data_IF_200818435730
#
_entry.id   IF_200818435730
#
_cell.length_a   1.000
_cell.length_b   1.000
_cell.length_c   1.000
_cell.angle_alpha   90.00
_cell.angle_beta   90.00
_cell.angle_gamma   90.00
#
_symmetry.space_group_name_H-M   'P 1'
#
loop_
_entity.id
_entity.type
_entity.pdbx_description
1 polymer ?
#
# COMPACT_ATOMS: atom_id res chain seq x y z
N UNK A 1 29.34 -0.56 -1.79
CA UNK A 1 29.59 -0.88 -3.25
C UNK A 1 28.72 -1.03 -4.05
N UNK A 2 27.60 -0.08 -4.70
CA UNK A 2 26.27 -0.16 -5.23
C UNK A 2 26.84 -0.80 -6.83
N UNK A 3 27.88 -0.70 -6.96
CA UNK A 3 28.27 -1.45 -8.26
C UNK A 3 28.45 -2.62 -8.24
N UNK A 4 29.18 -3.77 -7.40
CA UNK A 4 28.83 -5.07 -7.05
C UNK A 4 27.62 -5.41 -7.19
N UNK A 5 26.77 -4.66 -6.58
CA UNK A 5 25.55 -5.40 -6.38
C UNK A 5 24.50 -5.67 -7.82
N UNK A 6 24.85 -5.21 -8.65
CA UNK A 6 24.33 -5.20 -10.17
C UNK A 6 24.78 -6.48 -10.92
N UNK A 7 26.15 -6.90 -10.08
CA UNK A 7 26.75 -7.67 -10.78
C UNK A 7 26.12 -9.13 -10.78
N UNK A 8 25.89 -9.89 -9.75
CA UNK A 8 25.65 -10.90 -8.98
C UNK A 8 24.01 -11.17 -8.94
N UNK A 9 23.22 -10.26 -8.87
CA UNK A 9 21.75 -10.77 -9.16
C UNK A 9 21.27 -10.35 -7.79
N UNK A 10 22.63 -10.74 -6.37
CA UNK A 10 21.72 -10.86 -4.95
C UNK A 10 22.23 -10.21 -4.45
N UNK A 11 21.08 -9.61 -3.31
CA UNK A 11 21.37 -8.88 -2.13
C UNK A 11 22.00 -9.17 -1.17
N UNK A 12 23.07 -8.80 -1.09
CA UNK A 12 23.70 -8.88 0.36
C UNK A 12 22.81 -9.15 1.71
N UNK A 13 23.39 -10.05 2.80
CA UNK A 13 22.91 -10.39 3.63
C UNK A 13 21.58 -8.97 4.15
N UNK A 14 20.81 -9.01 4.69
CA UNK A 14 20.11 -7.55 5.14
C UNK A 14 19.90 -6.64 4.32
N UNK A 15 20.19 -6.61 2.51
CA UNK A 15 20.10 -5.45 1.43
C UNK A 15 18.67 -5.45 1.75
N UNK A 16 17.73 -6.09 1.96
CA UNK A 16 16.41 -6.22 1.41
C UNK A 16 15.58 -5.35 2.34
N UNK A 17 15.81 -5.97 4.02
CA UNK A 17 15.38 -4.39 5.00
C UNK A 17 16.26 -3.18 4.52
N UNK A 18 17.16 -2.86 4.38
CA UNK A 18 17.70 -1.69 3.95
C UNK A 18 17.28 -0.89 2.74
N UNK A 19 16.78 -1.91 1.42
CA UNK A 19 15.98 -1.21 0.64
C UNK A 19 15.03 -1.11 0.84
N UNK A 20 14.13 -1.60 1.68
CA UNK A 20 12.63 -1.84 2.09
C UNK A 20 12.81 -0.21 3.04
N UNK A 21 13.42 -0.15 4.28
CA UNK A 21 13.63 0.96 4.46
C UNK A 21 14.03 2.52 4.08
N UNK A 22 14.85 2.64 3.17
CA UNK A 22 15.51 3.61 1.79
C UNK A 22 13.79 3.59 1.33
N UNK A 23 13.08 2.85 0.66
CA UNK A 23 11.74 2.61 -0.05
C UNK A 23 10.47 3.98 0.59
N UNK A 24 10.84 2.99 2.44
CA UNK A 24 9.86 3.90 3.46
C UNK A 24 9.97 5.62 3.54
N UNK A 25 11.65 6.02 3.61
CA UNK A 25 12.27 7.06 3.36
C UNK A 25 11.40 7.71 1.93
N UNK A 26 11.61 7.21 1.09
CA UNK A 26 11.33 7.96 -0.25
C UNK A 26 9.98 7.88 -0.18
N UNK A 27 8.91 7.16 0.44
CA UNK A 27 7.35 7.33 0.15
C UNK A 27 6.90 8.78 0.76
N UNK A 28 7.72 9.45 1.80
CA UNK A 28 7.27 10.93 2.14
C UNK A 28 8.16 12.20 1.62
N UNK A 29 9.03 11.52 0.65
CA UNK A 29 9.45 12.36 -0.20
C UNK A 29 9.03 13.86 -0.65
N UNK A 30 9.19 14.90 -0.09
CA UNK A 30 9.02 16.47 -0.92
C UNK A 30 8.28 16.26 -2.52
N UNK A 31 9.21 15.23 -2.86
CA UNK A 31 8.95 15.77 -4.02
C UNK A 31 8.03 14.32 -4.89
N UNK A 32 6.90 14.93 -5.52
CA UNK A 32 6.12 13.97 -5.65
C UNK A 32 6.42 12.59 -6.93
N UNK A 33 7.12 13.21 -7.61
CA UNK A 33 8.12 12.18 -8.91
C UNK A 33 8.99 11.17 -8.38
N UNK A 34 9.50 11.28 -7.16
CA UNK A 34 10.08 10.44 -6.12
C UNK A 34 9.08 9.40 -5.72
N UNK A 35 8.30 9.96 -4.69
CA UNK A 35 7.43 9.19 -4.44
C UNK A 35 6.93 8.15 -5.15
N UNK A 36 6.04 9.28 -6.86
CA UNK A 36 5.25 8.04 -7.80
C UNK A 36 6.75 6.66 -8.28
N UNK A 37 7.92 7.07 -8.43
CA UNK A 37 8.59 6.03 -8.58
C UNK A 37 8.97 5.40 -7.80
N UNK A 38 9.25 5.51 -6.34
CA UNK A 38 9.23 4.84 -5.22
C UNK A 38 8.18 4.03 -5.09
N UNK A 39 6.56 4.03 -5.40
CA UNK A 39 5.42 3.49 -5.65
C UNK A 39 5.45 2.40 -6.06
N UNK A 40 6.40 2.98 -7.67
CA UNK A 40 6.30 1.85 -8.78
C UNK A 40 7.15 1.34 -8.57
N UNK A 41 8.25 1.17 -8.09
CA UNK A 41 9.41 -0.04 -7.43
C UNK A 41 9.01 -0.85 -6.75
N UNK A 42 7.70 -0.15 -5.67
CA UNK A 42 7.44 -1.17 -4.61
C UNK A 42 6.38 -1.96 -5.17
N UNK A 43 5.63 -1.68 -6.34
CA UNK A 43 4.92 -2.40 -7.07
C UNK A 43 5.33 -3.59 -7.68
N UNK A 44 6.39 -3.39 -8.28
CA UNK A 44 7.55 -4.21 -9.26
C UNK A 44 8.28 -5.39 -7.78
N UNK A 45 8.75 -4.77 -7.09
CA UNK A 45 9.13 -5.97 -5.87
C UNK A 45 7.92 -6.82 -5.36
N UNK A 46 6.82 -6.03 -5.23
CA UNK A 46 5.74 -7.15 -4.43
C UNK A 46 5.47 -8.36 -5.45
N UNK A 47 5.78 -7.72 -6.87
CA UNK A 47 4.95 -8.52 -7.90
C UNK A 47 6.24 -9.53 -8.28
N UNK A 48 7.23 -9.96 -7.79
CA UNK A 48 8.35 -10.53 -8.82
C UNK A 48 9.51 -11.01 -7.64
N UNK A 49 9.09 -10.57 -6.64
CA UNK A 49 10.31 -10.86 -5.59
C UNK A 49 9.35 -12.11 -4.73
N UNK A 50 9.96 -12.76 -3.30
CA UNK A 50 9.62 -13.12 -3.14
C UNK A 50 8.93 -13.41 -1.97
N UNK A 51 8.61 -13.91 -1.19
CA UNK A 51 7.24 -13.96 0.35
C UNK A 51 8.26 -13.27 1.37
N UNK A 52 9.27 -13.60 1.62
CA UNK A 52 10.80 -12.65 2.71
C UNK A 52 9.91 -11.13 2.04
N UNK A 53 10.51 -10.64 0.85
CA UNK A 53 10.10 -9.46 0.16
C UNK A 53 9.06 -8.61 0.77
N UNK A 54 7.74 -9.53 0.46
CA UNK A 54 6.62 -9.47 0.49
C UNK A 54 6.04 -9.05 2.07
N UNK A 55 6.27 -9.81 2.70
CA UNK A 55 6.57 -9.48 4.40
C UNK A 55 6.78 -8.17 4.87
N UNK A 56 8.62 -7.91 4.50
CA UNK A 56 8.91 -6.92 4.79
C UNK A 56 8.17 -5.20 4.09
N UNK A 57 7.85 -5.40 3.17
CA UNK A 57 6.93 -4.56 2.02
C UNK A 57 5.98 -4.53 3.32
N UNK A 58 5.19 -5.37 3.79
CA UNK A 58 3.80 -5.57 4.53
C UNK A 58 4.32 -4.74 5.66
N UNK A 59 5.33 -5.26 6.35
CA UNK A 59 5.49 -4.57 7.66
C UNK A 59 5.73 -3.22 7.24
N UNK A 60 6.62 -2.93 6.82
CA UNK A 60 7.34 -1.17 7.33
C UNK A 60 6.58 -0.28 6.21
N UNK A 61 6.06 -1.29 4.93
CA UNK A 61 5.59 0.06 3.80
C UNK A 61 4.03 0.48 3.48
N UNK A 62 3.17 -0.94 3.94
CA UNK A 62 1.92 -0.68 3.73
C UNK A 62 0.79 0.41 4.27
N UNK A 63 1.34 0.98 5.65
CA UNK A 63 0.38 2.18 5.91
C UNK A 63 1.31 3.26 5.10
N UNK A 64 2.37 3.80 4.55
CA UNK A 64 3.02 4.98 3.92
C UNK A 64 1.94 4.49 2.36
N UNK A 65 1.91 3.32 1.62
CA UNK A 65 0.96 3.16 0.96
C UNK A 65 -0.53 3.31 0.51
N UNK A 66 -1.15 2.90 1.46
CA UNK A 66 -2.35 3.33 2.06
C UNK A 66 -2.58 4.92 2.07
N UNK A 67 -1.87 5.65 3.14
CA UNK A 67 -1.74 6.62 3.07
C UNK A 67 -1.69 7.72 1.92
N UNK A 68 -1.15 7.41 0.46
CA UNK A 68 -0.88 8.08 -0.87
C UNK A 68 -1.55 7.22 -1.47
N UNK A 69 -2.47 6.72 -1.37
CA UNK A 69 -3.99 6.83 -2.14
C UNK A 69 -4.69 8.06 -1.80
N UNK A 70 -4.59 8.74 -0.74
CA UNK A 70 -5.51 10.15 -0.99
C UNK A 70 -4.51 11.21 -1.52
N UNK A 71 -3.07 11.18 -1.82
CA UNK A 71 -2.03 12.25 -2.10
C UNK A 71 -3.31 13.31 -3.20
N UNK A 72 -2.63 14.21 -2.92
CA UNK A 72 -3.16 15.54 -3.74
C UNK A 72 -2.82 15.35 -5.17
N UNK A 73 -1.57 14.52 -5.63
CA UNK A 73 -1.00 14.05 -7.12
C UNK A 73 -2.15 13.12 -7.87
N UNK A 74 -2.72 13.31 -8.68
CA UNK A 74 -3.20 12.36 -9.11
C UNK A 74 -2.49 11.00 -10.04
N UNK A 75 -1.15 11.02 -10.51
CA UNK A 75 -0.35 10.49 -10.47
C UNK A 75 0.02 9.68 -9.38
N UNK A 76 0.49 10.82 -8.18
CA UNK A 76 0.50 9.41 -6.82
C UNK A 76 0.02 8.65 -6.83
N UNK A 77 -1.71 8.81 -6.64
CA UNK A 77 -2.66 8.10 -6.12
C UNK A 77 -2.88 7.06 -6.74
N UNK A 78 -2.27 7.48 -8.15
CA UNK A 78 -2.65 5.94 -9.22
C UNK A 78 -1.41 5.03 -9.00
N UNK A 79 -0.11 5.34 -8.64
CA UNK A 79 0.72 4.73 -8.21
C UNK A 79 0.83 3.90 -7.08
N UNK A 80 0.54 4.73 -6.05
CA UNK A 80 -0.51 4.41 -4.85
C UNK A 80 -1.02 2.75 -4.70
N UNK A 81 -2.70 3.20 -5.52
CA UNK A 81 -3.45 2.28 -6.01
C UNK A 81 -2.86 1.22 -6.61
N UNK A 82 -1.86 1.10 -7.17
CA UNK A 82 -1.39 0.15 -8.28
C UNK A 82 -0.36 -0.79 -7.53
N UNK A 83 0.40 -0.06 -6.85
CA UNK A 83 0.86 -0.81 -5.31
C UNK A 83 0.25 -1.29 -4.47
N UNK A 84 -0.51 -1.10 -4.10
CA UNK A 84 -1.35 -1.95 -3.57
C UNK A 84 -2.22 -2.60 -3.93
N UNK A 85 -2.82 -2.38 -5.08
CA UNK A 85 -3.32 -4.12 -6.02
C UNK A 85 -2.26 -4.83 -6.17
N UNK A 86 -0.95 -4.87 -6.38
CA UNK A 86 -0.20 -5.72 -6.48
C UNK A 86 -0.01 -6.55 -5.22
N UNK A 87 -0.02 -6.01 -4.27
CA UNK A 87 0.10 -6.09 -3.03
C UNK A 87 -1.01 -6.88 -2.40
N UNK A 88 -2.48 -6.82 -2.79
CA UNK A 88 -3.23 -7.88 -2.50
C UNK A 88 -3.77 -8.63 -3.31
N UNK A 89 -3.01 -8.87 -4.42
CA UNK A 89 -2.86 -9.61 -5.40
C UNK A 89 -2.23 -10.93 -4.68
N UNK A 90 -1.29 -10.36 -3.95
CA UNK A 90 -0.29 -11.89 -3.16
C UNK A 90 -1.18 -12.64 -2.13
N UNK A 91 -1.39 -13.56 -2.18
CA UNK A 91 -2.76 -14.45 -1.64
C UNK A 91 -2.43 -14.22 0.37
N UNK A 92 -1.07 -14.26 0.54
CA UNK A 92 -0.38 -14.33 1.77
C UNK A 92 -0.25 -12.81 2.74
N UNK A 93 -0.66 -11.52 1.70
CA UNK A 93 -0.67 -10.51 2.34
C UNK A 93 -1.69 -9.81 2.05
N UNK A 94 -3.19 -10.25 1.28
CA UNK A 94 -4.45 -9.37 1.31
C UNK A 94 -5.03 -9.22 2.58
N UNK A 95 -4.80 -9.94 3.41
CA UNK A 95 -5.84 -9.76 4.40
C UNK A 95 -5.10 -8.48 5.63
N UNK A 96 -4.07 -8.70 5.55
CA UNK A 96 -2.87 -7.34 6.20
C UNK A 96 -3.23 -6.10 4.92
N UNK A 97 -3.12 -5.97 4.12
CA UNK A 97 -4.12 -5.28 3.44
C UNK A 97 -4.97 -3.85 4.03
N UNK A 98 -5.93 -5.36 3.22
CA UNK A 98 -7.25 -5.20 3.94
C UNK A 98 -7.69 -4.58 5.35
N UNK A 99 -6.40 -5.30 6.07
CA UNK A 99 -6.99 -4.53 7.77
C UNK A 99 -6.11 -3.24 7.98
N UNK A 100 -5.48 -2.97 7.72
CA UNK A 100 -4.46 -1.49 7.15
C UNK A 100 -5.51 -0.67 6.14
N UNK A 101 -5.69 -0.85 5.14
CA UNK A 101 -6.99 -0.34 4.38
C UNK A 101 -7.89 0.23 5.42
N UNK A 102 -8.32 -0.70 5.96
CA UNK A 102 -9.71 -0.23 7.24
C UNK A 102 -9.46 0.48 8.02
N UNK A 103 -8.26 0.21 8.76
CA UNK A 103 -7.91 1.11 9.71
C UNK A 103 -6.73 2.89 9.28
N UNK A 104 -6.44 2.73 8.45
CA UNK A 104 -5.89 3.74 8.21
C UNK A 104 -6.34 4.66 7.04
N UNK A 105 -7.27 4.24 5.89
CA UNK A 105 -7.97 4.42 5.23
C UNK A 105 -9.56 5.01 5.35
N UNK A 106 -10.08 3.58 5.78
CA UNK A 106 -11.93 4.01 5.70
C UNK A 106 -12.38 4.54 7.63
N UNK A 107 -11.63 4.03 8.32
CA UNK A 107 -11.32 4.38 9.64
C UNK A 107 -10.78 5.88 9.98
N UNK A 108 -10.15 6.24 9.21
CA UNK A 108 -9.39 7.42 9.48
C UNK A 108 -9.98 8.81 9.63
N UNK A 109 -9.07 9.27 10.58
CA UNK A 109 -10.15 10.97 10.91
C UNK A 109 -10.07 11.74 9.56
N UNK A 110 -9.03 11.70 8.93
CA UNK A 110 -9.46 12.79 7.68
C UNK A 110 -10.21 12.30 6.55
N UNK A 111 -11.00 13.18 5.94
CA UNK A 111 -12.57 12.71 5.51
C UNK A 111 -11.80 12.19 4.13
N UNK A 112 -10.68 12.65 2.83
CA UNK A 112 -10.15 12.73 2.08
C UNK A 112 -9.73 11.27 2.25
N UNK A 113 -9.00 10.83 3.38
CA UNK A 113 -8.27 9.17 3.17
C UNK A 113 -9.30 8.85 3.48
N UNK A 114 -10.76 9.03 4.32
CA UNK A 114 -11.63 7.78 3.79
C UNK A 114 -12.39 8.09 2.31
N UNK A 115 -12.44 8.90 1.72
CA UNK A 115 -13.10 8.79 0.62
C UNK A 115 -12.39 8.44 -0.33
N UNK A 116 -10.97 8.67 -0.77
CA UNK A 116 -9.86 7.77 -1.38
C UNK A 116 -10.15 6.32 -1.28
N UNK A 117 -9.79 5.82 0.24
CA UNK A 117 -10.17 4.09 0.59
C UNK A 117 -11.36 4.03 -0.05
N UNK A 118 -12.36 4.23 0.12
CA UNK A 118 -13.31 3.83 -0.56
C UNK A 118 -13.49 3.94 -2.32
N UNK A 119 -13.12 4.87 -2.64
CA UNK A 119 -12.84 4.99 -3.95
C UNK A 119 -11.73 4.11 -4.86
N UNK A 120 -10.76 3.69 -3.76
CA UNK A 120 -9.95 2.53 -4.62
C UNK A 120 -11.01 1.50 -4.19
N UNK A 121 -11.48 1.06 -3.35
CA UNK A 121 -12.38 0.03 -2.88
C UNK A 121 -13.30 -0.32 -4.09
N UNK A 122 -13.68 0.69 -4.63
CA UNK A 122 -15.12 0.60 -6.12
C UNK A 122 -14.33 0.18 -7.28
N UNK A 123 -12.60 0.06 -7.11
CA UNK A 123 -12.29 0.01 -8.33
C UNK A 123 -12.54 -1.42 -8.76
N UNK A 124 -12.67 -1.86 -10.14
CA UNK A 124 -12.69 -3.30 -10.31
C UNK A 124 -11.44 -3.99 -10.55
N UNK A 125 -10.34 -3.54 -10.31
CA UNK A 125 -9.09 -3.83 -9.89
C UNK A 125 -8.87 -4.42 -8.99
N UNK A 126 -9.77 -4.03 -7.57
CA UNK A 126 -9.01 -4.32 -6.56
C UNK A 126 -9.90 -5.66 -5.93
N UNK A 127 -8.68 -6.52 -5.63
CA UNK A 127 -9.42 -8.08 -4.87
C UNK A 127 -9.61 -7.97 -3.92
N UNK A 128 -10.81 -8.09 -3.55
CA UNK A 128 -12.17 -8.13 -3.09
C UNK A 128 -12.34 -9.98 -2.05
N UNK A 129 -11.82 -10.49 -2.55
CA UNK A 129 -12.35 -12.16 -2.39
C UNK A 129 -10.92 -12.50 -1.10
N UNK A 130 -10.99 -12.00 -0.57
CA UNK A 130 -10.22 -11.92 0.51
C UNK A 130 -11.28 -13.20 1.83
N UNK A 131 -10.64 -13.35 3.11
CA UNK A 131 -11.58 -14.15 4.16
C UNK A 131 -12.38 -14.00 4.68
N UNK A 132 -13.71 -14.74 4.56
CA UNK A 132 -14.55 -14.41 5.48
C UNK A 132 -14.64 -13.22 6.72
N UNK A 133 -13.95 -12.95 7.59
CA UNK A 133 -13.88 -12.50 8.70
C UNK A 133 -12.97 -10.87 8.18
N UNK A 134 -12.89 -11.20 7.43
CA UNK A 134 -11.91 -9.39 6.72
C UNK A 134 -12.89 -8.79 5.54
N UNK A 135 -14.15 -9.45 5.17
CA UNK A 135 -15.28 -8.53 4.65
C UNK A 135 -16.41 -8.57 5.46
N UNK A 136 -16.21 -9.01 6.68
CA UNK A 136 -17.28 -8.57 7.46
C UNK A 136 -16.61 -7.52 8.62
N UNK A 137 -15.68 -6.91 8.81
CA UNK A 137 -15.10 -6.32 8.97
C UNK A 137 -15.23 -4.81 8.30
N UNK A 138 -14.77 -5.30 6.93
CA UNK A 138 -14.64 -4.20 5.73
C UNK A 138 -16.30 -3.98 5.03
N UNK A 139 -17.17 -4.55 5.45
CA UNK A 139 -18.24 -4.22 5.13
C UNK A 139 -19.00 -2.94 6.83
N UNK A 140 -18.51 -3.93 7.69
CA UNK A 140 -18.94 -2.72 8.82
C UNK A 140 -18.28 -1.33 9.08
N UNK A 141 -17.25 -1.28 8.77
CA UNK A 141 -16.32 -0.14 8.36
C UNK A 141 -17.06 0.90 7.33
N UNK A 142 -17.36 0.25 6.14
CA UNK A 142 -17.71 1.09 5.39
C UNK A 142 -19.16 1.48 5.71
N UNK A 143 -20.20 0.19 6.29
CA UNK A 143 -21.09 1.16 6.65
C UNK A 143 -21.56 2.37 7.95
N UNK A 144 -20.23 1.90 8.63
CA UNK A 144 -19.80 3.02 9.70
C UNK A 144 -19.48 4.53 9.14
N UNK A 145 -18.74 4.19 8.52
CA UNK A 145 -18.38 5.49 7.34
C UNK A 145 -19.29 5.99 6.72
N UNK A 146 -20.27 5.63 6.26
CA UNK A 146 -21.35 6.30 5.53
C UNK A 146 -22.07 7.37 6.56
N UNK A 147 -22.61 6.26 7.87
CA UNK A 147 -23.31 6.43 8.58
C UNK A 147 -22.92 8.16 9.44
N UNK A 148 -21.15 8.26 9.48
CA UNK A 148 -20.45 8.82 9.96
C UNK A 148 -21.05 10.35 9.69
N UNK A 149 -22.08 10.79 10.31
CA UNK A 149 -22.37 12.41 10.30
C UNK A 149 -21.18 13.45 10.87
N UNK A 150 -20.15 13.09 10.16
CA UNK A 150 -19.23 14.04 10.51
C UNK A 150 -19.29 15.24 9.48
N UNK A 151 -20.19 16.62 9.23
CA UNK A 151 -20.26 17.96 9.23
C UNK A 151 -19.90 17.86 8.27
N UNK A 152 -20.92 18.39 6.94
CA UNK A 152 -20.96 19.21 5.78
C UNK A 152 -20.46 20.49 6.22
#
# INVERSE_FOLDING_TARGET
DISRMLEDGSLPPGGAAQLVAALHERLFDSNWSVIEKCLLLIRTLVSECDDDMNALVGVQLLGGIVAKVSDSKVVVRKAASQALTAYMNTSANQVAALQCLIKQGIESPEWKQRQAALLFLSLSSTPLDAADLSQRDLVRSVVTCFLDQHDV
#
